data_IF_622610253047
#
_entry.id   IF_622610253047
#
_cell.length_a   1.000
_cell.length_b   1.000
_cell.length_c   1.000
_cell.angle_alpha   90.00
_cell.angle_beta   90.00
_cell.angle_gamma   90.00
#
_symmetry.space_group_name_H-M   'P 1'
#
loop_
_entity.id
_entity.type
_entity.pdbx_description
1 polymer ?
#
# COMPACT_ATOMS: atom_id res chain seq x y z
N UNK A 1 40.14 43.82 46.14
CA UNK A 1 40.00 43.02 45.43
C UNK A 1 38.78 42.18 44.80
N UNK A 2 38.41 42.47 43.72
CA UNK A 2 37.47 42.48 42.98
C UNK A 2 37.29 41.17 42.22
N UNK A 3 35.91 40.40 42.85
CA UNK A 3 35.96 39.21 42.16
C UNK A 3 34.45 38.76 40.61
N UNK A 4 35.43 38.80 39.94
CA UNK A 4 34.16 38.65 38.63
C UNK A 4 33.33 37.37 38.79
N UNK A 5 32.47 37.39 39.16
CA UNK A 5 31.48 35.75 38.70
C UNK A 5 31.14 35.85 37.37
N UNK A 6 31.69 34.82 36.54
CA UNK A 6 31.23 34.51 35.42
C UNK A 6 30.21 33.47 35.46
N UNK A 7 28.98 33.86 35.16
CA UNK A 7 27.79 32.31 34.96
C UNK A 7 27.71 32.19 33.79
N UNK A 8 28.23 30.73 33.38
CA UNK A 8 27.98 30.20 32.28
C UNK A 8 26.45 30.02 32.02
N UNK A 9 25.98 30.23 30.85
CA UNK A 9 24.69 29.76 30.50
C UNK A 9 24.66 28.54 30.15
N UNK A 10 24.27 27.09 29.82
CA UNK A 10 24.20 25.85 29.13
C UNK A 10 23.09 26.18 28.98
N UNK A 11 23.06 26.14 27.24
CA UNK A 11 22.07 25.98 26.72
C UNK A 11 21.96 24.68 26.49
N UNK A 12 20.70 24.02 27.00
CA UNK A 12 19.88 22.74 27.04
C UNK A 12 19.55 22.54 25.30
N UNK A 13 19.86 22.41 24.16
CA UNK A 13 19.07 21.74 22.92
C UNK A 13 18.02 20.87 23.24
N UNK A 14 16.98 20.95 23.55
CA UNK A 14 15.85 19.89 23.41
C UNK A 14 15.73 19.76 21.95
N UNK A 15 16.23 18.22 21.86
CA UNK A 15 15.87 17.86 20.66
C UNK A 15 14.97 17.44 20.75
N UNK A 16 13.50 17.85 20.17
CA UNK A 16 12.07 17.57 19.68
C UNK A 16 12.54 16.14 18.94
N UNK A 17 12.09 15.08 19.07
CA UNK A 17 12.07 13.91 18.67
C UNK A 17 10.51 14.08 17.63
N UNK A 18 10.68 14.74 16.65
CA UNK A 18 8.94 14.67 15.87
C UNK A 18 8.70 12.91 15.76
N UNK A 19 7.99 12.42 16.55
CA UNK A 19 7.45 11.02 15.92
C UNK A 19 6.60 10.78 14.65
N UNK A 20 7.74 9.87 14.13
CA UNK A 20 6.81 9.43 12.91
C UNK A 20 5.26 9.55 12.60
N UNK A 21 4.73 10.06 11.55
CA UNK A 21 3.11 10.00 11.70
C UNK A 21 2.86 8.77 11.76
N UNK A 22 1.85 7.91 12.61
CA UNK A 22 1.55 6.89 12.42
C UNK A 22 0.72 6.85 10.78
N UNK A 23 1.46 5.48 10.49
CA UNK A 23 0.78 5.46 9.29
C UNK A 23 -0.56 4.62 9.21
N UNK A 24 -1.52 5.91 8.46
CA UNK A 24 -3.38 5.15 8.37
C UNK A 24 -4.10 5.73 7.42
N UNK A 25 -4.98 5.05 7.02
CA UNK A 25 -6.40 5.63 5.96
C UNK A 25 -6.26 7.39 6.24
N UNK A 26 -5.65 7.69 5.06
CA UNK A 26 -6.12 9.14 4.69
C UNK A 26 -7.91 9.58 5.15
N UNK A 27 -8.65 10.06 5.86
CA UNK A 27 -9.97 10.43 6.15
C UNK A 27 -10.31 11.30 4.77
N UNK A 28 -9.62 12.53 3.94
CA UNK A 28 -9.88 13.24 2.56
C UNK A 28 -10.10 11.80 1.44
N UNK A 29 -9.55 11.00 1.87
CA UNK A 29 -9.56 9.96 0.32
C UNK A 29 -10.39 8.13 0.64
N UNK A 30 -11.87 8.78 0.50
CA UNK A 30 -12.96 7.76 0.91
C UNK A 30 -12.65 6.40 -0.24
N UNK A 31 -12.91 5.73 0.32
CA UNK A 31 -13.05 3.97 -0.68
C UNK A 31 -14.24 4.58 -1.64
N UNK A 32 -14.22 4.76 -3.16
CA UNK A 32 -15.41 4.91 -3.76
C UNK A 32 -16.23 3.73 -3.46
N UNK A 33 -17.89 4.11 -3.75
CA UNK A 33 -19.21 2.97 -3.70
C UNK A 33 -18.72 1.78 -4.67
N UNK A 34 -19.14 0.98 -4.49
CA UNK A 34 -18.82 -0.26 -5.39
C UNK A 34 -20.04 -0.17 -6.14
N UNK A 35 -20.19 -0.97 -7.42
CA UNK A 35 -21.40 -1.36 -7.69
C UNK A 35 -21.22 -2.73 -8.42
N UNK A 36 -22.68 -3.16 -8.74
CA UNK A 36 -22.42 -5.10 -8.79
C UNK A 36 -23.34 -4.85 -10.12
N UNK A 37 -23.10 -5.74 -11.17
CA UNK A 37 -24.12 -6.64 -12.06
C UNK A 37 -24.61 -7.42 -11.66
N UNK A 38 -25.96 -7.63 -12.85
CA UNK A 38 -26.92 -8.42 -12.25
C UNK A 38 -26.84 -9.74 -11.77
N UNK A 39 -25.31 -10.46 -12.06
CA UNK A 39 -24.58 -11.53 -11.85
C UNK A 39 -24.50 -11.70 -10.48
N UNK A 40 -24.32 -10.16 -9.56
CA UNK A 40 -23.45 -9.93 -8.31
C UNK A 40 -21.66 -9.71 -8.70
N UNK A 41 -21.32 -9.27 -10.03
CA UNK A 41 -19.90 -9.42 -9.73
C UNK A 41 -19.28 -8.09 -9.73
N UNK A 42 -18.29 -7.73 -9.78
CA UNK A 42 -17.96 -6.12 -9.62
C UNK A 42 -18.15 -5.49 -10.99
N UNK A 43 -18.78 -4.39 -11.19
CA UNK A 43 -18.36 -3.74 -12.15
C UNK A 43 -17.48 -2.49 -11.74
N UNK A 44 -16.70 -2.80 -12.40
CA UNK A 44 -15.28 -1.48 -12.26
C UNK A 44 -14.89 -0.65 -13.91
N UNK A 45 -15.17 0.42 -13.82
CA UNK A 45 -14.91 1.69 -14.58
C UNK A 45 -13.79 2.39 -14.41
N UNK A 46 -12.88 2.46 -15.41
CA UNK A 46 -11.92 3.31 -15.45
C UNK A 46 -12.01 4.88 -15.10
N UNK A 47 -11.44 5.12 -14.74
CA UNK A 47 -11.08 6.67 -14.44
C UNK A 47 -10.81 7.39 -16.12
N UNK A 48 -11.40 8.87 -16.59
CA UNK A 48 -11.22 9.21 -17.66
C UNK A 48 -9.64 9.50 -17.95
N UNK A 49 -9.10 9.63 -16.59
CA UNK A 49 -7.68 10.48 -17.04
C UNK A 49 -6.69 8.92 -16.82
N UNK A 50 -7.51 7.65 -16.64
CA UNK A 50 -6.17 6.44 -16.31
C UNK A 50 -5.56 6.33 -17.56
N UNK A 51 -4.43 5.28 -17.78
CA UNK A 51 -3.30 5.39 -18.50
C UNK A 51 -1.88 4.63 -18.52
N UNK A 52 -1.40 3.83 -19.28
CA UNK A 52 -0.08 3.04 -19.01
C UNK A 52 0.80 3.70 -18.52
N UNK A 53 0.55 4.58 -17.90
CA UNK A 53 1.74 5.62 -17.15
C UNK A 53 1.86 6.20 -15.75
N UNK A 54 0.38 5.35 -15.23
CA UNK A 54 -0.21 6.03 -13.88
C UNK A 54 0.88 4.95 -12.86
N UNK A 55 1.36 4.25 -13.39
CA UNK A 55 2.58 3.45 -12.08
C UNK A 55 4.04 4.08 -12.55
N UNK A 56 4.44 4.93 -13.52
CA UNK A 56 5.53 5.07 -13.33
C UNK A 56 6.45 5.86 -12.58
N UNK A 57 5.35 6.48 -11.20
CA UNK A 57 6.18 6.67 -10.36
C UNK A 57 6.88 5.66 -9.41
N UNK A 58 6.86 4.40 -9.27
CA UNK A 58 6.45 3.10 -8.99
C UNK A 58 8.32 2.56 -9.21
N UNK A 59 8.37 3.21 -10.65
CA UNK A 59 10.42 2.72 -11.16
C UNK A 59 11.01 3.09 -10.62
N UNK A 60 11.76 1.93 -10.39
CA UNK A 60 13.03 1.93 -9.27
C UNK A 60 13.07 1.44 -8.07
N UNK A 61 14.00 1.68 -7.37
CA UNK A 61 14.00 1.36 -5.64
C UNK A 61 13.82 1.59 -4.69
N UNK A 62 12.60 1.18 -3.41
CA UNK A 62 12.33 1.68 -2.67
C UNK A 62 12.41 0.62 -1.42
N UNK A 63 13.01 1.93 -0.19
CA UNK A 63 13.07 1.45 0.78
C UNK A 63 11.05 2.46 1.68
N UNK A 64 10.40 0.61 2.40
CA UNK A 64 9.19 0.70 2.26
C UNK A 64 9.14 0.23 4.11
N UNK A 65 8.54 1.47 4.76
CA UNK A 65 7.82 1.31 5.83
C UNK A 65 6.60 0.93 6.02
N UNK A 66 6.17 -0.38 6.89
CA UNK A 66 5.03 -1.32 6.86
C UNK A 66 4.39 -1.17 7.58
N UNK A 67 3.11 -1.22 7.97
CA UNK A 67 2.34 -1.24 9.08
C UNK A 67 1.10 -2.02 8.95
N UNK A 68 1.33 -3.66 9.38
CA UNK A 68 0.40 -4.81 9.28
C UNK A 68 -0.80 -5.24 10.58
N UNK A 69 -2.26 -5.43 10.53
CA UNK A 69 -3.01 -5.57 11.59
C UNK A 69 -2.90 -6.89 12.09
N UNK A 70 -2.70 -7.43 12.78
CA UNK A 70 -1.90 -8.69 13.24
C UNK A 70 -3.27 -9.58 13.75
N UNK A 71 -4.91 -8.63 14.00
CA UNK A 71 -6.16 -9.56 13.69
C UNK A 71 -6.96 -8.73 12.74
N UNK A 72 -7.88 -9.09 11.51
CA UNK A 72 -7.78 -8.78 10.72
C UNK A 72 -9.30 -9.91 10.27
N UNK A 73 -10.72 -8.71 10.46
CA UNK A 73 -11.81 -8.89 10.47
C UNK A 73 -12.45 -9.21 11.75
N UNK A 74 -11.72 -8.49 12.57
CA UNK A 74 -11.61 -9.51 14.32
C UNK A 74 -11.97 -8.19 15.35
N UNK A 75 -12.09 -7.54 14.47
CA UNK A 75 -11.99 -5.76 15.73
C UNK A 75 -10.43 -5.63 16.07
N UNK A 76 -9.40 -5.96 15.40
CA UNK A 76 -7.83 -6.03 16.13
C UNK A 76 -7.66 -4.50 16.15
N UNK A 77 -6.87 -4.61 17.15
CA UNK A 77 -5.94 -2.98 17.32
C UNK A 77 -4.80 -2.82 17.42
N UNK A 78 -4.14 -4.18 17.25
CA UNK A 78 -2.85 -4.34 17.47
C UNK A 78 -1.98 -4.63 16.33
N UNK A 79 -1.14 -3.58 15.94
CA UNK A 79 -0.57 -3.43 14.79
C UNK A 79 1.45 -3.77 15.22
N UNK A 80 1.50 -4.74 13.76
CA UNK A 80 2.63 -4.66 13.48
C UNK A 80 3.56 -3.97 12.28
N UNK A 81 4.74 -3.32 12.81
CA UNK A 81 5.35 -2.06 11.99
C UNK A 81 7.17 -2.81 11.82
N UNK A 82 7.09 -2.90 10.01
CA UNK A 82 8.18 -3.78 10.16
C UNK A 82 8.78 -2.81 8.82
N UNK A 83 10.28 -2.80 7.73
CA UNK A 83 10.71 -2.29 6.94
C UNK A 83 10.98 -3.75 5.94
N UNK A 84 11.02 -3.27 5.18
CA UNK A 84 10.96 -4.17 3.38
C UNK A 84 11.80 -3.18 2.32
N UNK A 85 12.34 -3.95 1.08
CA UNK A 85 12.21 -3.23 0.39
C UNK A 85 11.63 -3.78 -0.99
N UNK A 86 11.78 -2.82 -2.18
CA UNK A 86 10.99 -2.92 -3.42
C UNK A 86 11.91 -2.50 -4.30
N UNK A 87 11.89 -3.36 -5.47
CA UNK A 87 12.27 -3.03 -6.96
C UNK A 87 11.56 -3.26 -7.92
N UNK A 88 10.72 -2.33 -8.66
CA UNK A 88 10.02 -2.04 -9.78
C UNK A 88 10.63 -1.77 -10.82
N UNK A 89 10.26 -2.19 -12.08
CA UNK A 89 10.63 -2.18 -13.54
C UNK A 89 9.29 -2.24 -14.53
N UNK A 90 9.69 -1.26 -15.46
CA UNK A 90 8.37 -1.65 -16.45
C UNK A 90 8.86 -2.53 -17.94
N UNK A 91 7.81 -3.53 -17.96
CA UNK A 91 7.80 -4.20 -19.08
C UNK A 91 6.65 -4.59 -20.07
N UNK A 92 6.32 -5.19 -21.09
CA UNK A 92 5.34 -5.21 -22.00
C UNK A 92 5.62 -3.95 -22.60
N UNK A 93 6.43 -3.27 -23.47
CA UNK A 93 6.59 -1.78 -24.62
C UNK A 93 6.17 -0.88 -23.11
N UNK A 94 6.12 -0.47 -21.99
CA UNK A 94 5.55 0.00 -20.92
C UNK A 94 3.98 0.31 -20.70
N UNK A 95 3.38 -1.35 -21.31
CA UNK A 95 1.61 -1.78 -20.88
C UNK A 95 1.55 -2.71 -19.47
N UNK A 96 2.98 -2.77 -19.31
CA UNK A 96 2.76 -3.50 -17.74
C UNK A 96 4.72 -2.92 -16.75
N UNK A 97 4.47 -3.09 -15.29
CA UNK A 97 5.60 -3.28 -14.92
C UNK A 97 5.26 -4.67 -13.86
N UNK A 98 6.51 -4.76 -13.46
CA UNK A 98 6.80 -5.91 -11.63
C UNK A 98 7.38 -4.95 -10.68
N UNK A 99 6.86 -6.02 -9.80
CA UNK A 99 8.25 -5.63 -7.99
C UNK A 99 8.29 -6.52 -7.79
N UNK A 100 9.37 -6.67 -7.07
CA UNK A 100 9.90 -7.53 -6.23
C UNK A 100 10.17 -7.06 -4.96
N UNK A 101 9.29 -6.98 -4.00
CA UNK A 101 9.34 -7.42 -2.63
C UNK A 101 10.11 -8.26 -1.43
N UNK A 102 10.51 -7.51 -0.83
CA UNK A 102 11.67 -8.39 -0.13
C UNK A 102 11.71 -7.74 1.47
N UNK A 103 11.13 -8.78 2.58
CA UNK A 103 11.84 -8.68 4.12
C UNK A 103 12.14 -9.72 4.85
N UNK A 104 12.68 -9.56 5.82
CA UNK A 104 13.26 -10.72 7.55
C UNK A 104 12.10 -10.38 7.97
N UNK A 105 11.21 -9.30 8.11
CA UNK A 105 10.33 -8.98 9.62
C UNK A 105 8.81 -9.34 9.06
N UNK A 106 8.45 -9.75 7.96
CA UNK A 106 7.41 -10.30 7.80
C UNK A 106 6.66 -11.00 8.67
N UNK A 107 5.43 -10.69 9.37
CA UNK A 107 4.90 -11.32 10.65
C UNK A 107 4.73 -12.49 10.65
N UNK A 108 4.98 -13.54 11.32
CA UNK A 108 4.80 -15.02 11.33
C UNK A 108 6.17 -15.90 10.68
N UNK A 109 7.28 -15.18 9.90
CA UNK A 109 8.08 -15.63 9.15
C UNK A 109 8.94 -15.66 10.17
N UNK A 110 8.75 -15.82 11.39
CA UNK A 110 10.02 -15.60 12.15
C UNK A 110 11.69 -15.37 11.66
N UNK A 111 11.44 -14.45 10.93
CA UNK A 111 13.06 -13.72 10.12
C UNK A 111 13.01 -14.78 9.26
N UNK A 112 12.72 -15.58 8.47
CA UNK A 112 12.63 -16.10 7.34
C UNK A 112 12.53 -15.22 6.44
N UNK A 113 13.08 -15.03 5.22
CA UNK A 113 13.25 -14.66 4.25
C UNK A 113 11.58 -14.59 3.50
N UNK A 114 11.02 -13.39 3.40
CA UNK A 114 9.75 -13.42 2.86
C UNK A 114 9.78 -12.43 1.28
N UNK A 115 9.45 -12.71 0.42
CA UNK A 115 9.23 -12.21 -0.82
C UNK A 115 8.07 -12.78 -1.83
N UNK A 116 7.39 -11.01 -2.23
CA UNK A 116 6.39 -11.32 -3.10
C UNK A 116 6.46 -10.81 -4.13
N UNK A 117 5.82 -10.62 -5.31
CA UNK A 117 6.24 -10.10 -6.87
C UNK A 117 4.81 -9.40 -7.17
N UNK A 118 4.34 -7.99 -7.33
CA UNK A 118 3.45 -7.35 -8.46
C UNK A 118 3.55 -7.52 -9.82
N UNK A 119 2.48 -8.43 -10.42
CA UNK A 119 2.54 -8.18 -11.63
C UNK A 119 1.26 -6.89 -12.39
N UNK A 120 1.65 -5.81 -12.28
CA UNK A 120 0.63 -4.92 -12.96
C UNK A 120 0.54 -5.34 -14.40
N UNK A 121 -0.51 -4.86 -15.14
CA UNK A 121 -0.96 -5.08 -16.68
C UNK A 121 -2.33 -4.03 -16.78
N UNK A 122 -1.99 -3.38 -17.52
CA UNK A 122 -2.86 -2.28 -18.66
C UNK A 122 -3.45 -2.88 -19.52
N UNK A 123 -4.69 -2.70 -19.35
CA UNK A 123 -5.62 -3.01 -20.63
C UNK A 123 -6.15 -1.83 -21.24
N UNK A 124 -5.50 -1.45 -22.54
CA UNK A 124 -5.76 0.12 -23.33
C UNK A 124 -6.97 -0.57 -23.54
N UNK A 125 -7.68 -1.08 -24.12
CA UNK A 125 -9.23 -1.21 -24.59
C UNK A 125 -10.64 -0.98 -23.11
N UNK A 126 -10.14 -1.43 -21.82
CA UNK A 126 -10.81 -0.93 -20.74
C UNK A 126 -10.38 0.15 -20.04
N UNK A 127 -8.90 0.58 -20.23
CA UNK A 127 -8.09 1.62 -19.40
C UNK A 127 -7.96 0.86 -17.81
N UNK A 128 -8.06 -0.33 -17.45
CA UNK A 128 -8.13 -0.89 -16.01
C UNK A 128 -6.86 -1.34 -16.12
N UNK A 129 -6.22 -1.25 -14.77
CA UNK A 129 -4.84 -2.28 -14.48
C UNK A 129 -5.72 -3.50 -13.92
N UNK A 130 -5.04 -4.23 -13.96
CA UNK A 130 -5.46 -5.86 -12.85
C UNK A 130 -3.82 -5.97 -12.53
N UNK A 131 -4.04 -5.30 -11.10
CA UNK A 131 -2.49 -5.80 -10.27
C UNK A 131 -2.66 -7.68 -9.74
N UNK A 132 -1.65 -8.54 -9.72
CA UNK A 132 -1.63 -9.85 -9.02
C UNK A 132 -0.85 -9.98 -8.02
N UNK A 133 -1.23 -10.44 -7.39
CA UNK A 133 0.09 -10.71 -5.88
C UNK A 133 0.58 -12.31 -5.95
N UNK A 134 1.67 -12.55 -6.04
CA UNK A 134 2.02 -13.77 -6.05
C UNK A 134 3.05 -13.77 -4.62
N UNK A 135 3.54 -14.74 -3.64
CA UNK A 135 3.72 -14.97 -2.36
C UNK A 135 4.79 -16.03 -2.14
N UNK A 136 6.12 -16.16 -1.86
CA UNK A 136 6.91 -16.69 -2.33
C UNK A 136 6.20 -18.09 -0.67
N UNK A 137 5.24 -17.68 0.36
CA UNK A 137 5.27 -18.54 1.44
C UNK A 137 3.52 -19.53 0.41
N UNK A 138 3.27 -18.76 -0.44
CA UNK A 138 1.92 -19.57 -0.91
C UNK A 138 2.69 -20.26 -2.28
N UNK A 139 3.21 -19.52 -3.35
CA UNK A 139 3.54 -20.22 -4.14
C UNK A 139 2.48 -20.25 -5.39
N UNK A 140 1.67 -19.74 -5.11
CA UNK A 140 -0.09 -19.26 -6.37
C UNK A 140 -0.40 -17.79 -6.61
N UNK A 141 -1.09 -17.61 -7.69
CA UNK A 141 -1.24 -16.06 -8.29
C UNK A 141 -2.60 -15.60 -7.52
N UNK A 142 -2.88 -14.89 -6.40
CA UNK A 142 -3.77 -14.49 -6.27
C UNK A 142 -4.88 -13.79 -6.78
N UNK A 143 -5.95 -14.03 -6.86
CA UNK A 143 -7.13 -13.16 -7.64
C UNK A 143 -6.37 -11.72 -8.30
N UNK A 144 -6.78 -11.87 -9.06
CA UNK A 144 -6.56 -9.83 -9.15
C UNK A 144 -7.20 -8.48 -8.78
N UNK A 145 -6.67 -7.97 -7.93
CA UNK A 145 -8.10 -6.97 -8.20
C UNK A 145 -7.53 -5.89 -9.15
N UNK A 146 -8.48 -4.93 -9.70
CA UNK A 146 -8.92 -4.35 -10.77
C UNK A 146 -9.16 -2.98 -10.66
N UNK A 147 -9.15 -2.03 -11.01
CA UNK A 147 -8.98 -0.62 -10.99
C UNK A 147 -8.25 0.38 -11.87
N UNK A 148 -8.37 1.79 -11.31
CA UNK A 148 -7.54 2.25 -12.37
C UNK A 148 -7.04 4.12 -11.16
N UNK A 149 -6.41 4.82 -11.51
CA UNK A 149 -5.98 5.92 -10.99
C UNK A 149 -7.04 6.90 -11.41
N UNK A 150 -7.30 7.92 -10.74
CA UNK A 150 -7.88 9.40 -10.41
C UNK A 150 -7.34 9.92 -9.98
N UNK A 151 -6.82 11.41 -10.35
CA UNK A 151 -5.79 12.34 -10.09
C UNK A 151 -4.66 12.06 -8.91
N UNK A 152 -3.87 10.89 -9.25
CA UNK A 152 -3.06 10.50 -8.19
C UNK A 152 -3.47 9.49 -7.03
N UNK A 153 -4.28 9.11 -7.02
CA UNK A 153 -5.03 8.31 -6.52
C UNK A 153 -5.73 7.42 -7.13
N UNK A 154 -5.59 5.60 -6.70
CA UNK A 154 -5.79 4.45 -7.21
C UNK A 154 -6.49 3.97 -6.92
N UNK A 155 -7.35 3.14 -7.16
CA UNK A 155 -8.41 2.53 -6.23
C UNK A 155 -8.45 0.67 -6.85
N UNK A 156 -8.56 -0.53 -6.80
CA UNK A 156 -8.39 -1.21 -7.34
C UNK A 156 -8.94 -2.46 -6.50
N UNK A 157 -9.94 -3.06 -6.94
CA UNK A 157 -11.08 -3.93 -5.98
C UNK A 157 -10.82 -5.68 -6.91
N UNK A 158 -10.80 -6.38 -5.90
CA UNK A 158 -11.04 -8.02 -6.05
C UNK A 158 -12.25 -8.77 -4.82
N UNK A 159 -12.35 -9.65 -5.71
CA UNK A 159 -13.62 -10.73 -4.89
C UNK A 159 -12.38 -11.76 -4.03
N UNK A 160 -11.85 -11.39 -3.26
CA UNK A 160 -11.48 -12.87 -2.66
C UNK A 160 -12.12 -13.73 -1.27
N UNK A 161 -10.96 -14.79 -0.43
CA UNK A 161 -11.46 -15.17 0.58
C UNK A 161 -10.48 -15.24 1.64
N UNK A 162 -11.03 -14.78 3.01
CA UNK A 162 -10.37 -14.47 4.18
C UNK A 162 -11.10 -15.33 5.22
N UNK A 163 -10.23 -16.47 5.81
CA UNK A 163 -10.67 -17.58 6.37
C UNK A 163 -11.89 -18.63 6.27
N UNK A 164 -12.16 -18.52 5.26
CA UNK A 164 -13.07 -19.43 4.50
C UNK A 164 -14.43 -18.75 4.43
N UNK A 165 -14.43 -17.24 4.45
CA UNK A 165 -15.15 -16.55 4.21
C UNK A 165 -15.08 -15.21 3.06
N UNK A 166 -16.38 -15.16 1.82
CA UNK A 166 -15.93 -14.29 0.86
C UNK A 166 -15.70 -12.62 1.13
N UNK A 167 -14.75 -11.79 0.63
CA UNK A 167 -14.52 -10.38 1.21
C UNK A 167 -14.65 -9.75 -0.17
N UNK A 168 -14.97 -8.29 -0.23
CA UNK A 168 -13.73 -7.37 -1.10
C UNK A 168 -12.68 -6.95 -0.29
N UNK A 169 -11.54 -6.81 -1.21
CA UNK A 169 -10.33 -6.48 -1.43
C UNK A 169 -10.02 -5.45 -1.94
N UNK A 170 -9.85 -4.08 -1.00
CA UNK A 170 -9.28 -2.98 -2.04
C UNK A 170 -8.18 -2.62 -1.77
N UNK A 171 -7.10 -2.75 -3.07
CA UNK A 171 -5.92 -1.94 -2.90
C UNK A 171 -6.17 -0.17 -3.17
N UNK A 172 -5.07 0.51 -2.04
CA UNK A 172 -5.21 2.25 -2.70
C UNK A 172 -3.84 2.31 -2.95
N UNK A 173 -3.86 3.32 -3.82
CA UNK A 173 -2.24 3.88 -4.00
C UNK A 173 -2.51 5.57 -3.73
N UNK A 174 -1.89 6.49 -2.61
CA UNK A 174 -1.62 7.58 -3.19
C UNK A 174 -0.59 8.15 -3.23
N UNK A 175 -0.65 8.36 -4.55
CA UNK A 175 0.57 9.00 -5.52
C UNK A 175 0.90 10.27 -5.70
N UNK A 176 -0.29 11.03 -4.77
CA UNK A 176 0.18 12.89 -5.02
C UNK A 176 1.67 13.37 -4.66
N UNK A 177 1.85 12.28 -3.59
CA UNK A 177 3.80 12.51 -3.54
C UNK A 177 4.24 11.61 -4.24
N UNK A 178 4.74 11.59 -5.39
CA UNK A 178 5.40 10.50 -6.08
C UNK A 178 6.77 10.36 -5.24
N UNK A 179 7.52 10.77 -4.81
CA UNK A 179 8.67 10.56 -3.78
C UNK A 179 8.36 9.82 -2.57
N UNK A 180 7.34 10.27 -2.10
CA UNK A 180 6.78 9.21 -1.02
C UNK A 180 4.86 8.63 -1.28
N UNK A 181 5.01 8.03 -2.23
CA UNK A 181 3.89 7.13 -2.13
C UNK A 181 3.23 6.32 -1.32
N UNK A 182 1.65 6.48 -1.31
CA UNK A 182 1.01 5.27 0.37
C UNK A 182 0.21 4.40 -0.13
N UNK A 183 0.93 3.07 -0.22
CA UNK A 183 0.05 2.20 -0.10
C UNK A 183 -0.71 1.78 0.57
N UNK A 184 -2.29 1.13 0.51
CA UNK A 184 -2.79 0.46 1.38
C UNK A 184 -3.74 -0.32 1.53
N UNK A 185 -4.21 -1.47 2.09
CA UNK A 185 -5.17 -2.47 1.92
C UNK A 185 -6.45 -2.20 2.68
N UNK A 186 -7.63 -2.67 2.30
CA UNK A 186 -8.78 -3.07 3.49
C UNK A 186 -9.95 -4.04 2.84
N UNK A 187 -10.44 -4.87 3.32
CA UNK A 187 -11.05 -5.43 3.57
C UNK A 187 -12.57 -5.24 3.85
N UNK A 188 -13.51 -5.77 3.29
CA UNK A 188 -14.99 -5.85 3.36
C UNK A 188 -15.74 -6.85 3.30
N UNK A 189 -16.01 -7.68 4.73
CA UNK A 189 -17.28 -8.40 4.24
C UNK A 189 -18.59 -8.59 4.25
N UNK A 190 -18.88 -7.17 3.97
CA UNK A 190 -20.23 -6.84 3.91
C UNK A 190 -20.55 -5.88 2.36
N UNK A 191 -19.84 -6.89 1.43
CA UNK A 191 -19.92 -5.91 -0.10
C UNK A 191 -19.74 -4.16 -0.59
N UNK A 192 -18.71 -4.28 0.51
CA UNK A 192 -18.20 -2.70 0.59
C UNK A 192 -18.94 -1.50 1.03
N UNK A 193 -19.83 -2.05 2.02
CA UNK A 193 -20.98 -0.64 3.04
C UNK A 193 -19.59 -0.53 3.96
N UNK A 194 -19.39 -1.62 4.57
CA UNK A 194 -17.89 -1.33 5.52
C UNK A 194 -16.40 -1.75 5.18
N UNK A 195 -15.70 -1.03 5.39
CA UNK A 195 -14.10 -1.50 5.61
C UNK A 195 -13.21 -1.32 6.80
N UNK A 196 -12.31 -2.53 7.07
CA UNK A 196 -11.21 -2.22 7.65
C UNK A 196 -9.97 -2.32 6.73
N UNK A 197 -9.04 -0.96 7.29
CA UNK A 197 -8.00 -0.84 6.90
C UNK A 197 -6.84 -2.05 7.62
N UNK A 198 -6.35 -2.68 6.91
CA UNK A 198 -5.02 -3.72 7.43
C UNK A 198 -4.00 -3.73 7.23
N UNK A 199 -3.68 -3.36 6.35
CA UNK A 199 -2.36 -3.11 5.76
C UNK A 199 -1.89 -1.91 4.84
N UNK A 200 -1.12 -1.03 5.37
CA UNK A 200 -0.11 0.05 4.87
C UNK A 200 1.63 0.04 5.04
N UNK A 201 1.73 0.71 3.66
CA UNK A 201 3.24 1.15 3.65
C UNK A 201 3.42 2.44 3.11
N UNK A 202 4.62 3.44 3.09
CA UNK A 202 4.91 4.10 2.94
C UNK A 202 6.31 4.27 1.97
N UNK A 203 6.64 4.28 1.17
CA UNK A 203 7.55 4.25 0.39
C UNK A 203 8.55 5.45 0.31
N UNK A 204 9.88 5.39 0.38
CA UNK A 204 10.82 6.27 0.23
C UNK A 204 11.76 5.89 -1.09
N UNK A 205 12.26 6.65 -1.82
CA UNK A 205 13.19 6.36 -2.93
C UNK A 205 14.22 6.04 -2.01
N UNK A 206 14.97 4.88 -2.96
CA UNK A 206 16.76 4.82 -2.60
C UNK A 206 17.19 5.50 -4.11
N UNK A 207 18.73 6.13 -3.99
CA UNK A 207 19.08 6.63 -5.07
C UNK A 207 19.78 5.95 -5.74
#
# INVERSE_FOLDING_TARGET
MKYSITILFLAICSFAHAQTPVLTADPSLPIPKLSFDAKGDLKITASGTSSPSDFDFLVGKWKMHNRHLNKRLENGKDWTEFDSSDENTKILGGNADMDTYSTTQFPGQNGKLFEGLTLRLFNPKTRLWSLYWIASNTGVIDPPVVGSFDNGVGHFFGKDTFKGKPIIVVFRWDARNKDRPVWGQAFSADKGKTWEWNFFNVSERIP
#
